data_IF_700196416039
#
_entry.id   IF_700196416039
#
_cell.length_a   1.000
_cell.length_b   1.000
_cell.length_c   1.000
_cell.angle_alpha   90.00
_cell.angle_beta   90.00
_cell.angle_gamma   90.00
#
_symmetry.space_group_name_H-M   'P 1'
#
loop_
_entity.id
_entity.type
_entity.pdbx_description
1 polymer ?
#
# COMPACT_ATOMS: atom_id res chain seq x y z
N UNK A 1 61.71 -65.67 -30.91
CA UNK A 1 61.39 -66.90 -31.48
C UNK A 1 59.68 -66.89 -31.25
N UNK A 2 58.82 -66.43 -32.29
CA UNK A 2 57.37 -67.09 -32.97
C UNK A 2 56.73 -66.39 -32.33
N UNK A 3 54.69 -66.00 -32.81
CA UNK A 3 54.78 -66.12 -34.32
C UNK A 3 53.21 -65.41 -34.56
N UNK A 4 53.30 -64.21 -35.53
CA UNK A 4 53.03 -64.35 -36.83
C UNK A 4 51.37 -64.56 -36.98
N UNK A 5 50.45 -63.95 -37.27
CA UNK A 5 49.24 -64.12 -37.86
C UNK A 5 48.64 -62.39 -38.11
N UNK A 6 48.09 -62.59 -39.29
CA UNK A 6 47.38 -61.60 -40.19
C UNK A 6 46.78 -62.14 -41.75
N UNK A 7 45.76 -61.49 -42.61
CA UNK A 7 45.17 -60.69 -42.02
C UNK A 7 43.52 -61.24 -43.18
N UNK A 8 42.82 -60.68 -42.56
CA UNK A 8 41.61 -60.59 -43.98
C UNK A 8 40.69 -59.13 -43.93
N UNK A 9 40.10 -58.71 -44.70
CA UNK A 9 38.87 -57.73 -45.44
C UNK A 9 38.82 -57.95 -46.54
N UNK A 10 37.46 -58.23 -47.35
CA UNK A 10 36.98 -57.12 -47.77
C UNK A 10 35.35 -57.00 -47.62
N UNK A 11 34.85 -55.43 -48.09
CA UNK A 11 33.74 -54.57 -48.12
C UNK A 11 32.60 -55.16 -48.00
N UNK A 12 31.30 -54.48 -47.96
CA UNK A 12 31.02 -53.18 -48.29
C UNK A 12 30.31 -52.19 -47.74
N UNK A 13 30.52 -50.90 -48.37
CA UNK A 13 29.23 -49.71 -48.51
C UNK A 13 28.34 -49.49 -47.35
N UNK A 14 28.08 -48.61 -46.70
CA UNK A 14 26.85 -47.45 -46.85
C UNK A 14 27.78 -46.31 -46.52
N UNK A 15 27.79 -45.11 -47.49
CA UNK A 15 27.68 -44.09 -47.18
C UNK A 15 26.71 -43.31 -46.52
N UNK A 16 27.01 -42.10 -45.41
CA UNK A 16 26.44 -41.63 -44.78
C UNK A 16 27.15 -40.71 -43.94
N UNK A 17 26.94 -39.43 -43.91
CA UNK A 17 27.65 -38.09 -43.09
C UNK A 17 26.93 -37.52 -41.76
N UNK A 18 27.40 -37.17 -40.91
CA UNK A 18 26.58 -36.74 -39.67
C UNK A 18 26.14 -35.16 -39.57
N UNK A 19 24.87 -34.83 -38.99
CA UNK A 19 25.14 -33.50 -38.12
C UNK A 19 24.75 -33.22 -36.61
N UNK A 20 25.18 -32.93 -36.13
CA UNK A 20 24.89 -32.04 -35.13
C UNK A 20 24.56 -32.16 -33.38
N UNK A 21 25.20 -32.02 -32.09
CA UNK A 21 24.75 -32.34 -30.83
C UNK A 21 24.30 -30.88 -31.15
N UNK A 22 22.47 -31.04 -30.04
CA UNK A 22 21.94 -30.34 -29.52
C UNK A 22 21.84 -30.07 -28.34
N UNK A 23 22.40 -29.23 -28.06
CA UNK A 23 22.90 -28.44 -26.68
C UNK A 23 21.86 -29.17 -25.43
N UNK A 24 22.10 -29.47 -24.24
CA UNK A 24 21.35 -29.30 -23.41
C UNK A 24 20.57 -28.32 -23.21
N UNK A 25 19.18 -28.52 -22.77
CA UNK A 25 18.04 -27.89 -22.83
C UNK A 25 17.06 -28.94 -21.89
N UNK A 26 17.13 -27.27 -21.47
CA UNK A 26 15.59 -27.65 -20.18
C UNK A 26 15.71 -28.09 -18.58
N UNK A 27 16.23 -26.62 -18.03
CA UNK A 27 16.23 -26.40 -16.46
C UNK A 27 16.07 -24.91 -16.66
N UNK A 28 15.68 -23.76 -16.82
CA UNK A 28 15.26 -22.66 -16.40
C UNK A 28 13.69 -22.63 -16.04
N UNK A 29 13.01 -22.57 -14.82
CA UNK A 29 12.25 -22.30 -14.30
C UNK A 29 12.37 -20.88 -14.28
N UNK A 30 11.47 -20.23 -15.17
CA UNK A 30 11.43 -18.56 -14.92
C UNK A 30 10.38 -18.27 -13.91
N UNK A 31 10.80 -18.46 -12.47
CA UNK A 31 10.46 -17.66 -11.93
C UNK A 31 10.31 -15.56 -11.98
N UNK A 32 9.80 -15.42 -12.76
CA UNK A 32 9.72 -14.11 -12.71
C UNK A 32 8.36 -13.52 -11.66
N UNK A 33 9.06 -13.81 -10.53
CA UNK A 33 8.42 -13.32 -8.92
C UNK A 33 8.34 -11.59 -9.86
N UNK A 34 7.34 -11.22 -10.57
CA UNK A 34 7.18 -9.69 -10.66
C UNK A 34 7.25 -8.96 -9.80
N UNK A 35 8.48 -8.49 -8.92
CA UNK A 35 8.29 -7.52 -8.04
C UNK A 35 7.74 -6.30 -8.46
N UNK A 36 6.52 -6.40 -8.35
CA UNK A 36 5.67 -4.81 -8.47
C UNK A 36 6.11 -4.46 -7.31
N UNK A 37 7.48 -3.10 -8.30
CA UNK A 37 7.01 -2.20 -7.23
C UNK A 37 5.83 -1.81 -6.90
N UNK A 38 5.29 -1.86 -5.84
CA UNK A 38 4.51 -1.38 -4.90
C UNK A 38 5.19 0.34 -5.20
N UNK A 39 4.16 1.04 -5.54
CA UNK A 39 4.26 2.63 -4.90
C UNK A 39 4.38 2.46 -3.58
N UNK A 40 5.51 3.53 -3.42
CA UNK A 40 5.74 3.53 -1.83
C UNK A 40 4.55 4.49 -1.36
N UNK A 41 4.05 4.93 -2.17
CA UNK A 41 2.83 5.83 -1.49
C UNK A 41 2.73 6.57 -1.13
N UNK A 42 1.84 7.54 -1.48
CA UNK A 42 2.07 9.12 -1.04
C UNK A 42 1.78 9.31 0.86
N UNK A 43 2.41 9.88 0.94
CA UNK A 43 2.05 10.38 2.65
C UNK A 43 1.56 11.59 2.77
N UNK A 44 0.46 11.55 3.77
CA UNK A 44 -0.35 12.97 4.53
C UNK A 44 -0.43 12.56 5.66
N UNK A 45 -0.55 14.36 6.40
CA UNK A 45 -0.21 14.38 7.12
C UNK A 45 -1.38 15.92 7.55
N UNK A 46 -1.71 15.92 8.94
CA UNK A 46 -2.90 16.84 8.98
C UNK A 46 -3.16 16.89 10.47
N UNK A 47 -3.55 18.49 10.89
CA UNK A 47 -3.77 18.43 12.25
C UNK A 47 -5.59 18.96 12.37
N UNK A 48 -5.85 18.77 13.72
CA UNK A 48 -7.27 19.68 14.15
C UNK A 48 -6.95 19.72 15.69
N UNK A 49 -7.81 20.61 16.38
CA UNK A 49 -7.89 20.95 17.37
C UNK A 49 -9.17 19.49 17.86
N UNK A 50 -8.07 19.44 19.48
CA UNK A 50 -9.14 18.85 20.06
C UNK A 50 -9.55 19.41 21.39
N UNK A 51 -11.25 19.95 21.62
CA UNK A 51 -11.37 20.33 22.66
C UNK A 51 -10.90 19.71 24.12
N UNK A 52 -10.42 20.23 24.77
CA UNK A 52 -10.17 19.59 26.23
C UNK A 52 -11.09 18.73 26.81
N UNK A 53 -12.89 19.02 27.15
CA UNK A 53 -13.52 18.43 27.75
C UNK A 53 -14.15 17.49 26.77
N UNK A 54 -13.10 17.22 25.47
CA UNK A 54 -13.65 15.29 25.14
C UNK A 54 -12.35 14.41 25.10
N UNK A 55 -11.16 14.95 25.91
CA UNK A 55 -9.32 14.42 25.53
C UNK A 55 -9.90 12.37 25.88
N UNK A 56 -10.30 12.43 26.91
CA UNK A 56 -10.76 11.19 27.11
C UNK A 56 -11.49 10.06 26.29
N UNK A 57 -12.79 10.91 26.05
CA UNK A 57 -13.75 10.39 25.07
C UNK A 57 -13.25 9.81 23.75
N UNK A 58 -12.71 10.67 23.32
CA UNK A 58 -12.12 10.84 22.24
C UNK A 58 -10.77 9.59 22.03
N UNK A 59 -10.20 9.89 22.89
CA UNK A 59 -9.53 8.63 23.31
C UNK A 59 -10.06 7.07 23.41
N UNK A 60 -10.97 6.66 24.50
CA UNK A 60 -11.95 5.82 24.17
C UNK A 60 -13.12 5.28 23.11
N UNK A 61 -13.33 6.11 22.22
CA UNK A 61 -13.90 5.53 21.29
C UNK A 61 -13.09 5.27 19.80
N UNK A 62 -12.05 5.80 19.82
CA UNK A 62 -10.80 5.29 18.96
C UNK A 62 -9.85 4.70 19.59
N UNK A 63 -9.98 3.41 20.99
CA UNK A 63 -9.25 2.65 21.43
C UNK A 63 -10.78 1.29 21.05
N UNK A 64 -11.84 1.71 19.99
CA UNK A 64 -13.00 0.83 19.93
C UNK A 64 -13.52 1.65 18.66
N UNK A 65 -12.76 2.17 17.67
CA UNK A 65 -13.02 2.10 16.33
C UNK A 65 -14.12 1.48 15.36
N UNK A 66 -15.25 1.61 14.59
CA UNK A 66 -16.04 1.12 14.61
C UNK A 66 -15.49 -0.35 13.37
N UNK A 67 -15.69 -1.26 13.01
CA UNK A 67 -15.45 -2.28 12.31
C UNK A 67 -15.53 -1.84 10.47
N UNK A 68 -16.99 -0.95 10.53
CA UNK A 68 -17.54 -0.21 9.26
C UNK A 68 -16.37 0.55 9.18
N UNK A 69 -15.96 1.51 9.50
CA UNK A 69 -15.12 2.77 9.29
C UNK A 69 -13.30 2.09 9.23
N UNK A 70 -13.01 1.45 9.54
CA UNK A 70 -11.41 0.25 9.54
C UNK A 70 -11.67 -0.16 8.03
N UNK A 71 -12.85 -0.89 7.78
CA UNK A 71 -12.81 -1.61 6.40
C UNK A 71 -13.13 -0.81 5.10
N UNK A 72 -13.99 0.51 5.73
CA UNK A 72 -13.79 0.94 4.37
C UNK A 72 -12.47 2.02 4.52
N UNK A 73 -11.45 2.50 5.31
CA UNK A 73 -10.18 2.86 5.10
C UNK A 73 -9.38 1.85 4.57
N UNK A 74 -9.69 0.76 4.81
CA UNK A 74 -8.82 0.23 4.18
C UNK A 74 -9.11 -0.26 2.74
N UNK A 75 -10.16 -0.20 2.23
CA UNK A 75 -10.84 -0.15 1.08
C UNK A 75 -10.17 0.86 -0.32
N UNK A 76 -10.31 1.98 0.51
CA UNK A 76 -10.09 3.72 0.51
C UNK A 76 -8.22 3.75 -0.02
N UNK A 77 -7.49 2.38 -0.12
CA UNK A 77 -5.90 2.15 0.14
C UNK A 77 -5.15 3.05 1.14
N UNK A 78 -5.86 3.45 2.26
CA UNK A 78 -5.07 3.81 3.28
C UNK A 78 -4.66 3.00 4.12
N UNK A 79 -3.41 3.31 4.44
CA UNK A 79 -2.05 2.50 5.63
C UNK A 79 -1.93 3.53 6.68
N UNK A 80 -1.06 2.41 7.49
CA UNK A 80 -0.55 3.56 8.70
C UNK A 80 -0.96 4.74 9.32
N UNK A 81 -2.09 4.25 9.32
CA UNK A 81 -3.02 6.03 9.97
C UNK A 81 -3.20 5.37 11.05
N UNK A 82 -2.43 6.79 12.08
CA UNK A 82 -2.07 6.78 13.26
C UNK A 82 -2.68 8.36 13.32
N UNK A 83 -3.29 9.05 14.81
CA UNK A 83 -3.76 10.14 14.96
C UNK A 83 -2.89 10.13 16.74
N UNK A 84 -1.95 11.38 16.90
CA UNK A 84 -1.25 11.61 17.74
C UNK A 84 -2.41 13.08 18.72
N UNK A 85 -2.40 12.66 19.48
CA UNK A 85 -2.26 13.99 20.64
C UNK A 85 -1.33 14.67 21.14
N UNK A 86 -1.20 16.23 21.09
CA UNK A 86 -0.53 16.64 22.06
C UNK A 86 -1.40 17.81 23.25
N UNK A 87 -1.06 17.00 24.34
CA UNK A 87 -1.70 17.66 25.27
C UNK A 87 -1.72 19.07 25.59
N UNK A 88 -0.10 19.60 25.59
CA UNK A 88 0.04 21.26 25.87
C UNK A 88 -0.62 21.69 24.75
N UNK A 89 -1.29 21.95 23.39
CA UNK A 89 -1.46 22.28 22.53
C UNK A 89 -2.75 22.18 22.42
N UNK A 90 -3.70 20.96 22.76
CA UNK A 90 -4.42 19.99 22.19
C UNK A 90 -4.92 19.74 20.83
N UNK A 91 -3.85 19.55 20.52
CA UNK A 91 -3.71 19.46 18.38
C UNK A 91 -3.76 17.84 18.63
N UNK A 92 -4.70 17.45 17.33
CA UNK A 92 -4.06 16.42 16.77
C UNK A 92 -3.82 16.31 15.47
N UNK A 93 -2.39 15.11 15.70
CA UNK A 93 -1.97 15.16 14.44
C UNK A 93 -2.25 13.60 13.80
N UNK A 94 -2.93 13.87 12.73
CA UNK A 94 -2.94 12.56 11.62
C UNK A 94 -2.10 12.40 10.57
N UNK A 95 -1.75 11.08 10.38
CA UNK A 95 -0.78 10.70 9.44
C UNK A 95 -1.09 9.19 8.81
N UNK A 96 -1.25 9.39 7.65
CA UNK A 96 -1.35 7.96 6.95
C UNK A 96 -0.63 7.58 5.90
N UNK A 97 -0.64 6.86 5.03
CA UNK A 97 0.20 6.55 3.72
C UNK A 97 -0.82 5.64 3.16
N UNK A 98 -1.57 6.49 1.29
CA UNK A 98 -2.41 6.22 0.60
C UNK A 98 -1.46 5.89 -0.67
N UNK A 99 -2.03 3.97 -0.65
CA UNK A 99 -1.52 3.24 -1.80
C UNK A 99 -1.84 2.95 -3.32
N UNK A 100 -2.95 3.93 -3.06
CA UNK A 100 -4.32 3.56 -4.54
C UNK A 100 -3.65 4.13 -5.33
N UNK A 101 -4.05 3.98 -6.67
CA UNK A 101 -3.95 4.83 -7.87
C UNK A 101 -4.76 6.04 -8.50
N UNK A 102 -6.00 5.96 -7.50
CA UNK A 102 -7.23 7.28 -7.49
C UNK A 102 -7.51 7.70 -6.23
N UNK A 103 -6.86 8.42 -5.84
CA UNK A 103 -6.96 9.29 -4.58
C UNK A 103 -8.49 10.11 -4.30
N UNK A 104 -8.63 10.47 -5.14
CA UNK A 104 -10.17 11.34 -5.56
C UNK A 104 -11.36 10.30 -5.52
N UNK A 105 -11.14 9.57 -6.65
CA UNK A 105 -12.17 8.09 -6.43
C UNK A 105 -12.19 7.40 -5.07
N UNK A 106 -10.99 7.20 -4.83
CA UNK A 106 -11.07 6.94 -3.04
C UNK A 106 -11.52 7.00 -1.84
N UNK A 107 -11.23 8.83 -1.89
CA UNK A 107 -12.02 10.31 -1.27
C UNK A 107 -13.24 9.78 -1.28
N UNK A 108 -13.57 9.84 -2.39
CA UNK A 108 -15.08 9.77 -2.57
C UNK A 108 -16.24 8.75 -2.45
N UNK A 109 -15.80 7.82 -2.18
CA UNK A 109 -16.23 6.38 -1.74
C UNK A 109 -15.74 6.17 -0.31
N UNK A 110 -15.19 6.88 0.55
CA UNK A 110 -15.32 7.30 1.74
C UNK A 110 -16.52 7.94 2.54
N UNK A 111 -16.63 9.42 1.48
CA UNK A 111 -17.64 10.52 1.59
C UNK A 111 -19.00 9.69 1.62
N UNK A 112 -19.57 8.87 0.41
CA UNK A 112 -20.32 7.69 0.16
C UNK A 112 -20.55 7.30 1.40
N UNK A 113 -20.07 6.56 2.20
CA UNK A 113 -20.09 5.28 3.03
C UNK A 113 -21.12 5.96 4.36
N UNK A 114 -22.20 6.16 4.76
CA UNK A 114 -23.00 5.92 5.62
C UNK A 114 -22.31 5.97 7.47
N UNK A 115 -21.53 4.90 7.76
CA UNK A 115 -21.12 4.44 8.82
C UNK A 115 -19.82 5.30 9.07
N UNK A 116 -18.86 5.73 8.03
CA UNK A 116 -17.99 6.77 7.63
C UNK A 116 -18.42 8.14 8.46
N UNK A 117 -19.74 8.82 7.47
CA UNK A 117 -20.07 9.49 8.08
C UNK A 117 -20.88 9.90 9.41
N UNK A 118 -21.27 9.12 9.76
CA UNK A 118 -22.01 8.70 10.96
C UNK A 118 -20.65 8.90 12.21
N UNK A 119 -19.31 7.99 11.88
CA UNK A 119 -18.42 8.05 12.79
C UNK A 119 -17.85 9.30 12.75
N UNK A 120 -17.57 10.19 11.59
CA UNK A 120 -17.31 11.87 11.51
C UNK A 120 -18.01 12.49 12.57
N UNK A 121 -19.10 12.63 12.37
CA UNK A 121 -20.37 13.10 12.99
C UNK A 121 -19.70 13.33 14.56
N UNK A 122 -19.82 12.10 14.80
CA UNK A 122 -19.31 12.15 16.12
C UNK A 122 -18.12 12.43 16.73
N UNK A 123 -17.15 12.22 15.66
CA UNK A 123 -15.62 12.49 16.11
C UNK A 123 -15.27 14.34 15.82
N UNK A 124 -16.11 14.64 14.83
CA UNK A 124 -16.04 15.73 14.92
C UNK A 124 -16.87 17.19 15.87
N UNK A 125 -17.56 16.15 16.42
CA UNK A 125 -18.48 17.08 18.01
C UNK A 125 -17.03 16.74 19.16
N UNK A 126 -16.06 16.36 18.92
CA UNK A 126 -15.11 16.40 19.58
C UNK A 126 -14.18 17.57 19.55
N UNK A 127 -13.73 18.06 18.28
CA UNK A 127 -12.95 18.80 17.51
C UNK A 127 -13.45 20.21 17.35
N UNK A 128 -12.65 20.89 17.01
CA UNK A 128 -12.46 22.42 16.07
C UNK A 128 -11.65 22.43 15.49
N UNK A 129 -12.10 22.94 14.04
CA UNK A 129 -10.87 22.91 12.96
C UNK A 129 -10.03 24.42 12.82
N UNK A 130 -9.33 24.10 12.44
CA UNK A 130 -8.39 25.10 12.17
C UNK A 130 -8.52 25.75 11.08
N UNK A 131 -9.41 25.09 10.30
CA UNK A 131 -9.75 26.13 8.80
C UNK A 131 -10.64 27.08 8.57
N UNK A 132 -10.65 28.39 8.88
CA UNK A 132 -11.59 28.92 8.02
C UNK A 132 -12.96 28.85 7.39
N UNK A 133 -13.92 28.75 7.68
CA UNK A 133 -15.48 28.44 7.19
C UNK A 133 -15.39 26.81 7.06
N UNK A 134 -14.23 26.04 7.52
CA UNK A 134 -14.97 24.62 7.67
C UNK A 134 -16.01 24.47 9.01
N UNK A 135 -17.17 23.08 8.54
CA UNK A 135 -18.36 23.34 9.08
C UNK A 135 -18.38 21.87 9.41
N UNK A 136 -18.32 20.72 8.58
CA UNK A 136 -17.53 19.23 9.52
C UNK A 136 -17.17 18.78 8.02
N UNK A 137 -16.65 17.21 8.28
CA UNK A 137 -15.40 16.21 8.01
C UNK A 137 -16.47 16.19 6.37
N UNK A 138 -17.69 15.81 6.15
CA UNK A 138 -18.48 15.68 5.47
C UNK A 138 -18.84 16.42 4.50
N UNK A 139 -19.23 17.43 4.59
CA UNK A 139 -18.79 18.81 3.60
C UNK A 139 -17.50 18.96 2.47
N UNK A 140 -16.23 18.44 2.66
CA UNK A 140 -15.66 18.34 1.66
C UNK A 140 -14.55 19.77 1.30
N UNK A 141 -15.21 20.19 1.27
CA UNK A 141 -14.62 21.76 1.56
C UNK A 141 -15.30 23.14 2.06
N UNK A 142 -14.31 24.02 2.54
CA UNK A 142 -13.10 23.80 3.01
C UNK A 142 -12.84 22.51 3.95
N UNK A 143 -11.55 21.84 3.52
CA UNK A 143 -11.50 20.50 4.92
C UNK A 143 -11.37 20.98 6.08
N UNK A 144 -12.07 20.02 6.47
CA UNK A 144 -12.16 19.70 8.36
C UNK A 144 -10.99 20.02 9.26
N UNK A 145 -9.95 18.93 8.53
CA UNK A 145 -8.92 18.93 8.95
C UNK A 145 -7.63 19.61 8.07
N UNK A 146 -6.88 20.01 8.66
CA UNK A 146 -5.98 20.97 8.25
C UNK A 146 -4.59 20.80 7.65
N UNK A 147 -4.74 20.23 6.41
CA UNK A 147 -3.05 19.49 5.46
C UNK A 147 -2.11 20.32 6.22
N UNK A 148 -1.00 19.79 6.33
CA UNK A 148 0.37 20.43 6.94
C UNK A 148 1.54 19.77 5.06
N UNK A 149 2.33 20.32 5.33
CA UNK A 149 3.20 20.03 4.04
C UNK A 149 4.05 19.05 4.56
N UNK A 150 4.56 17.64 3.81
CA UNK A 150 6.15 17.19 3.98
C UNK A 150 7.02 17.60 3.32
N UNK A 151 7.61 17.94 4.42
CA UNK A 151 9.13 18.77 3.98
C UNK A 151 10.47 17.74 3.78
N UNK A 152 10.10 16.52 4.57
CA UNK A 152 11.54 16.03 4.71
C UNK A 152 10.50 14.21 4.75
N UNK A 153 11.66 13.72 3.89
CA UNK A 153 11.43 11.70 4.55
C UNK A 153 12.15 10.87 3.94
N UNK A 154 13.15 10.14 4.64
CA UNK A 154 14.00 9.25 4.41
C UNK A 154 13.30 7.81 5.05
N UNK A 155 13.36 6.96 3.58
CA UNK A 155 12.87 5.35 3.90
C UNK A 155 13.11 4.64 4.93
#
# INVERSE_FOLDING_TARGET
MSQLWSPAVPAASQLWIPPSSPTAAGWARSSTLSSRNRAPGRRFAQIVKLKPEFVDKYKQVHAAVWPEVLLQIKHCNIRDYSIFHDPGTGILFASFRYVGYDYEGDMEKMRENSKVREWWRLTDSFQESLVPGAKDSESGEPSWWKPVEEVFYQP
#
